data_IF_918783248899
#
_entry.id   IF_918783248899
#
_cell.length_a   1.000
_cell.length_b   1.000
_cell.length_c   1.000
_cell.angle_alpha   90.00
_cell.angle_beta   90.00
_cell.angle_gamma   90.00
#
_symmetry.space_group_name_H-M   'P 1'
#
loop_
_entity.id
_entity.type
_entity.pdbx_description
1 polymer ?
#
# COMPACT_ATOMS: atom_id res chain seq x y z
N UNK A 1 1.99 -0.77 4.12
CA UNK A 1 1.60 0.69 3.97
C UNK A 1 1.31 1.15 5.19
N UNK A 2 1.89 2.83 4.83
CA UNK A 2 1.65 3.78 6.13
C UNK A 2 0.82 4.91 5.75
N UNK A 3 0.44 5.28 6.60
CA UNK A 3 0.13 6.68 6.75
C UNK A 3 0.77 7.59 7.98
N UNK A 4 0.59 9.01 7.77
CA UNK A 4 1.26 10.14 8.48
C UNK A 4 0.59 9.88 9.58
N UNK A 5 1.21 9.50 10.79
CA UNK A 5 0.42 9.42 12.40
C UNK A 5 0.24 10.88 13.34
N UNK A 6 1.20 11.80 12.61
CA UNK A 6 1.99 13.11 13.38
C UNK A 6 2.34 13.87 12.76
N UNK A 7 3.14 14.59 13.78
CA UNK A 7 4.05 15.53 13.13
C UNK A 7 5.65 15.06 13.44
N UNK A 8 5.93 14.44 11.71
CA UNK A 8 7.33 14.27 12.04
C UNK A 8 7.00 12.73 11.75
N UNK A 9 6.17 11.77 11.57
CA UNK A 9 5.98 10.66 12.33
C UNK A 9 4.41 9.90 11.41
N UNK A 10 5.06 8.61 10.73
CA UNK A 10 3.96 7.65 10.29
C UNK A 10 3.26 6.24 11.19
N UNK A 11 2.85 5.96 10.92
CA UNK A 11 2.13 4.99 11.61
C UNK A 11 1.58 3.67 10.45
N UNK A 12 1.24 2.36 10.65
CA UNK A 12 1.21 1.33 9.61
C UNK A 12 -0.29 1.78 9.65
N UNK A 13 -1.05 1.69 8.47
CA UNK A 13 -2.59 2.00 8.43
C UNK A 13 -3.35 0.40 8.56
N UNK A 14 -4.59 0.83 9.18
CA UNK A 14 -5.41 -0.43 9.67
C UNK A 14 -6.20 -0.47 8.33
N UNK A 15 -7.25 -1.69 7.95
CA UNK A 15 -8.14 -1.61 7.44
C UNK A 15 -9.15 -0.93 6.63
N UNK A 16 -8.77 -0.30 5.39
CA UNK A 16 -9.80 0.34 4.55
C UNK A 16 -9.19 2.11 4.54
N UNK A 17 -8.10 2.17 5.14
CA UNK A 17 -7.89 3.42 5.51
C UNK A 17 -6.87 4.02 4.14
N UNK A 18 -7.12 4.99 3.97
CA UNK A 18 -5.85 5.46 2.52
C UNK A 18 -4.64 5.30 3.11
N UNK A 19 -3.04 5.15 2.64
CA UNK A 19 -1.87 5.33 2.48
C UNK A 19 -1.45 6.47 2.19
N UNK A 20 -0.03 6.95 2.57
CA UNK A 20 0.70 7.89 1.84
C UNK A 20 1.90 6.88 0.96
N UNK A 21 1.97 5.79 1.07
CA UNK A 21 3.05 5.35 1.12
C UNK A 21 3.55 3.72 1.67
N UNK A 22 5.12 3.40 1.30
CA UNK A 22 5.47 1.88 1.69
C UNK A 22 6.67 1.96 2.39
N UNK A 23 7.08 1.60 3.41
CA UNK A 23 7.84 1.20 4.00
C UNK A 23 8.82 0.44 3.96
N UNK A 24 10.42 1.40 3.57
CA UNK A 24 11.06 0.40 2.37
C UNK A 24 11.93 -0.04 2.86
N UNK A 25 12.43 0.62 4.66
CA UNK A 25 13.28 -0.14 5.27
C UNK A 25 12.85 -0.01 6.66
N UNK A 26 13.40 0.10 7.79
CA UNK A 26 13.32 0.06 9.18
C UNK A 26 14.58 0.00 9.48
N UNK A 27 14.64 1.13 10.82
CA UNK A 27 16.22 1.42 11.51
C UNK A 27 16.20 -0.03 12.35
N UNK A 28 17.23 -0.26 12.77
CA UNK A 28 17.81 -1.58 13.58
C UNK A 28 16.93 -1.66 15.16
N UNK A 29 16.65 -0.24 15.07
CA UNK A 29 15.80 0.45 16.68
C UNK A 29 14.47 -0.07 16.55
N UNK A 30 13.77 0.20 15.05
CA UNK A 30 12.64 0.22 14.88
C UNK A 30 11.68 1.77 15.09
N UNK A 31 12.82 2.85 15.63
CA UNK A 31 12.30 4.20 15.97
C UNK A 31 11.85 5.21 14.85
N UNK A 32 12.61 4.66 13.58
CA UNK A 32 12.84 5.16 12.34
C UNK A 32 12.56 4.11 10.90
N UNK A 33 11.68 4.70 9.52
CA UNK A 33 11.59 4.11 9.26
C UNK A 33 11.64 5.13 7.53
N UNK A 34 12.45 4.42 6.35
CA UNK A 34 12.43 4.56 4.95
C UNK A 34 10.92 4.69 4.48
N UNK A 35 9.84 5.83 3.96
CA UNK A 35 8.45 5.59 3.70
C UNK A 35 9.14 5.67 1.92
N UNK A 36 8.67 4.71 0.56
CA UNK A 36 8.34 5.52 -0.36
C UNK A 36 7.42 5.95 -0.58
N UNK A 37 6.90 7.53 -0.84
CA UNK A 37 5.78 8.40 -1.45
C UNK A 37 5.85 8.37 -2.87
N UNK A 38 6.12 7.85 -3.98
CA UNK A 38 6.04 7.57 -5.45
C UNK A 38 6.64 6.68 -5.64
N UNK A 39 6.64 6.22 -7.11
CA UNK A 39 6.92 5.58 -7.78
C UNK A 39 6.47 4.13 -7.97
N UNK A 40 6.70 3.19 -8.58
CA UNK A 40 6.59 1.97 -8.73
C UNK A 40 6.45 1.31 -7.29
N UNK A 41 5.66 0.52 -6.95
CA UNK A 41 5.92 -0.47 -5.65
C UNK A 41 5.51 -1.63 -5.98
N UNK A 42 5.92 -2.64 -5.32
CA UNK A 42 5.19 -4.10 -5.39
C UNK A 42 4.63 -3.99 -3.59
N UNK A 43 3.42 -4.61 -3.81
CA UNK A 43 2.68 -5.35 -2.71
C UNK A 43 1.71 -6.45 -2.75
N UNK A 44 1.98 -6.88 -1.53
CA UNK A 44 1.27 -7.69 -1.30
C UNK A 44 -0.46 -7.54 -1.21
N UNK A 45 -1.41 -7.91 -2.27
CA UNK A 45 -2.85 -8.01 -1.86
C UNK A 45 -3.92 -8.89 -1.28
N UNK A 46 -4.90 -8.07 -0.59
CA UNK A 46 -5.53 -9.18 0.30
C UNK A 46 -6.80 -8.91 -0.20
N UNK A 47 -7.78 -9.63 -0.05
CA UNK A 47 -9.66 -10.59 -0.56
C UNK A 47 -9.87 -11.17 -1.58
N UNK A 48 -10.37 -11.24 -2.01
CA UNK A 48 -10.81 -12.54 -3.09
C UNK A 48 -10.83 -11.55 -4.58
N UNK A 49 -11.38 -10.56 -4.67
CA UNK A 49 -11.22 -9.29 -5.36
C UNK A 49 -9.62 -8.63 -6.20
N UNK A 50 -8.97 -9.66 -6.98
CA UNK A 50 -7.86 -8.55 -7.22
C UNK A 50 -7.69 -7.55 -7.63
N UNK A 51 -6.74 -6.68 -7.82
CA UNK A 51 -6.61 -4.93 -8.15
C UNK A 51 -6.62 -5.30 -9.78
N UNK A 52 -7.61 -4.43 -10.35
CA UNK A 52 -7.78 -4.49 -11.91
C UNK A 52 -6.22 -3.52 -12.27
N UNK A 53 -5.58 -3.98 -13.83
CA UNK A 53 -4.69 -3.10 -14.09
C UNK A 53 -5.03 -2.21 -14.85
N UNK A 54 -4.70 -1.05 -14.42
CA UNK A 54 -5.00 0.53 -15.02
C UNK A 54 -5.58 1.25 -13.79
N UNK A 55 -6.10 2.45 -13.53
CA UNK A 55 -6.73 3.31 -12.38
C UNK A 55 -8.11 2.34 -11.55
N UNK A 56 -6.91 1.85 -10.57
CA UNK A 56 -7.78 0.75 -9.91
C UNK A 56 -8.27 1.37 -8.35
N UNK A 57 -9.06 1.53 -8.07
CA UNK A 57 -9.48 2.06 -6.05
C UNK A 57 -8.63 1.13 -5.59
N UNK A 58 -7.38 1.63 -4.11
CA UNK A 58 -7.06 0.65 -3.66
C UNK A 58 -7.26 1.56 -2.34
N UNK A 59 -7.42 0.14 -1.04
CA UNK A 59 -7.13 0.95 0.13
C UNK A 59 -5.93 -0.05 0.65
N UNK A 60 -5.54 0.15 2.15
CA UNK A 60 -4.68 -0.81 2.66
C UNK A 60 -5.45 -1.77 3.21
N UNK A 61 -4.73 -3.09 3.68
CA UNK A 61 -5.41 -4.00 3.83
C UNK A 61 -5.39 -4.32 5.54
N UNK A 62 -4.56 -3.41 6.33
CA UNK A 62 -4.39 -3.42 7.95
C UNK A 62 -3.18 -4.35 8.31
N UNK A 63 -2.55 -5.23 7.46
CA UNK A 63 -1.53 -5.99 7.81
C UNK A 63 -0.23 -5.52 6.48
N UNK A 64 -0.33 -4.87 6.57
CA UNK A 64 1.21 -4.38 5.33
C UNK A 64 0.84 -4.05 3.84
N UNK A 65 -0.12 -4.68 2.83
CA UNK A 65 -0.45 -4.99 1.24
C UNK A 65 -1.34 -3.56 1.73
N UNK A 66 -2.15 -4.20 0.40
CA UNK A 66 -3.40 -3.56 -0.18
C UNK A 66 -4.63 -4.34 -0.38
N UNK A 67 -5.78 -3.58 -0.48
CA UNK A 67 -6.48 -4.30 -1.55
C UNK A 67 -7.51 -3.10 -2.01
N UNK A 68 -8.02 -4.22 -3.60
CA UNK A 68 -9.17 -3.42 -4.36
C UNK A 68 -10.31 -3.09 -3.48
N UNK A 69 -10.75 -1.56 -3.43
CA UNK A 69 -11.51 -0.90 -2.69
C UNK A 69 -12.32 0.23 -3.68
N UNK A 70 -13.43 0.22 -3.76
CA UNK A 70 -14.35 1.23 -4.84
C UNK A 70 -14.47 2.80 -4.03
N UNK A 71 -13.47 2.64 -2.82
CA UNK A 71 -14.02 3.45 -2.04
C UNK A 71 -12.82 4.18 -1.85
N UNK A 72 -11.87 3.34 -2.00
CA UNK A 72 -9.96 3.93 -2.01
C UNK A 72 -9.99 4.77 -2.94
N UNK A 73 -8.39 5.25 -2.66
CA UNK A 73 -8.14 6.30 -3.59
C UNK A 73 -7.54 5.63 -4.82
N UNK A 74 -7.75 6.48 -6.10
CA UNK A 74 -7.36 5.52 -7.27
C UNK A 74 -5.77 5.84 -7.65
N UNK A 75 -5.10 4.60 -7.81
CA UNK A 75 -3.85 4.09 -8.47
C UNK A 75 -3.51 3.35 -9.38
N UNK A 76 -2.33 4.24 -10.02
CA UNK A 76 -2.09 3.29 -11.46
C UNK A 76 -1.66 1.81 -11.12
N UNK A 77 -2.31 1.03 -11.50
CA UNK A 77 -1.66 -0.26 -11.44
C UNK A 77 -1.41 -1.00 -12.69
N UNK A 78 -0.07 -1.38 -12.66
CA UNK A 78 1.01 -2.06 -13.81
C UNK A 78 0.86 -3.12 -14.61
N UNK A 79 0.66 -4.17 -12.97
CA UNK A 79 1.00 -5.62 -12.94
C UNK A 79 0.03 -6.30 -11.71
N UNK A 80 -0.10 -7.13 -12.21
CA UNK A 80 -0.87 -7.98 -10.71
C UNK A 80 -0.69 -9.59 -11.07
N UNK A 81 -0.39 -10.07 -10.24
CA UNK A 81 0.44 -11.54 -10.02
C UNK A 81 -0.89 -11.89 -9.38
N UNK A 82 -2.01 -12.76 -9.88
CA UNK A 82 -2.97 -13.50 -8.55
C UNK A 82 -2.51 -14.97 -7.85
N UNK A 83 -1.70 -15.48 -8.49
CA UNK A 83 -1.45 -16.75 -8.20
C UNK A 83 -0.57 -16.17 -7.04
N UNK A 84 0.47 -14.99 -6.86
CA UNK A 84 1.49 -14.54 -5.99
C UNK A 84 0.65 -13.90 -5.08
N UNK A 85 -0.49 -13.67 -5.45
CA UNK A 85 -1.13 -12.40 -4.32
C UNK A 85 -0.51 -11.16 -4.76
N UNK A 86 0.11 -10.39 -5.70
CA UNK A 86 0.87 -9.52 -5.77
C UNK A 86 0.74 -8.44 -6.81
N UNK A 87 0.75 -7.24 -6.35
CA UNK A 87 0.73 -6.37 -7.79
C UNK A 87 1.29 -5.09 -7.45
N UNK A 88 1.93 -5.13 -8.74
CA UNK A 88 2.65 -3.62 -8.68
C UNK A 88 2.08 -2.22 -9.34
N UNK A 89 1.88 -1.05 -8.27
CA UNK A 89 1.32 0.17 -8.88
C UNK A 89 2.04 1.17 -8.63
N UNK A 90 1.62 2.58 -8.85
CA UNK A 90 2.35 3.94 -8.92
C UNK A 90 1.55 4.38 -7.63
N UNK A 91 2.73 5.01 -7.11
CA UNK A 91 1.75 5.70 -5.50
C UNK A 91 2.03 7.51 -5.50
#
# INVERSE_FOLDING_TARGET
>A
MVKVSGNGSVSACGAGEAFCGQVVSLSRGGDACAVQLGGFITADYTGETAPTVGWCGLSADGSGGVKADSTGRSYLVADVDAAAKVAVFAL
#
